data_IF_471181933568
#
_entry.id   IF_471181933568
#
_cell.length_a   1.000
_cell.length_b   1.000
_cell.length_c   1.000
_cell.angle_alpha   90.00
_cell.angle_beta   90.00
_cell.angle_gamma   90.00
#
_symmetry.space_group_name_H-M   'P 1'
#
loop_
_entity.id
_entity.type
_entity.pdbx_description
1 polymer ?
#
# COMPACT_ATOMS: atom_id res chain seq x y z
N UNK A 1 -9.82 -13.65 1.02
CA UNK A 1 -8.71 -14.43 1.20
C UNK A 1 -8.60 -15.87 0.29
N UNK A 2 -7.33 -16.49 0.43
CA UNK A 2 -7.02 -17.92 0.26
C UNK A 2 -5.59 -18.55 0.22
N UNK A 3 -5.88 -18.99 0.63
CA UNK A 3 -4.08 -20.47 0.94
C UNK A 3 -4.17 -20.53 -0.49
N UNK A 4 -3.25 -20.54 -1.32
CA UNK A 4 -2.13 -20.98 -2.60
C UNK A 4 -1.04 -21.55 -2.65
N UNK A 5 -1.13 -22.55 -3.40
CA UNK A 5 0.15 -22.82 -3.91
C UNK A 5 1.53 -22.07 -4.13
N UNK A 6 2.59 -21.65 -3.33
CA UNK A 6 3.50 -20.67 -3.87
C UNK A 6 4.09 -21.19 -5.00
N UNK A 7 4.33 -22.42 -5.34
CA UNK A 7 4.91 -23.09 -6.84
C UNK A 7 3.93 -23.07 -7.74
N UNK A 8 2.97 -22.59 -7.76
CA UNK A 8 2.09 -22.31 -8.29
C UNK A 8 1.59 -20.77 -8.78
N UNK A 9 2.47 -19.71 -8.64
CA UNK A 9 2.79 -18.39 -8.68
C UNK A 9 4.17 -17.80 -8.54
N UNK A 10 3.96 -16.41 -9.00
CA UNK A 10 4.93 -16.09 -9.88
C UNK A 10 6.54 -15.97 -8.77
N UNK A 11 5.92 -15.84 -7.29
CA UNK A 11 6.44 -15.83 -6.17
C UNK A 11 7.63 -16.95 -6.01
N UNK A 12 7.51 -18.18 -7.05
CA UNK A 12 7.89 -19.26 -6.52
C UNK A 12 9.33 -19.60 -6.18
N UNK A 13 10.23 -19.03 -6.65
CA UNK A 13 11.94 -19.00 -7.09
C UNK A 13 12.09 -17.55 -5.31
N UNK A 14 11.50 -16.41 -5.22
CA UNK A 14 11.34 -16.21 -4.06
C UNK A 14 10.88 -16.91 -2.72
N UNK A 15 9.99 -17.50 -2.80
CA UNK A 15 9.78 -18.80 -1.80
C UNK A 15 10.74 -19.20 -1.28
N UNK A 16 11.43 -20.32 -2.14
CA UNK A 16 12.64 -21.32 -2.14
C UNK A 16 13.32 -20.69 -1.72
N UNK A 17 13.82 -19.59 -1.91
CA UNK A 17 14.99 -19.15 -1.76
C UNK A 17 14.84 -18.60 -0.26
N UNK A 18 13.78 -17.75 0.08
CA UNK A 18 13.72 -16.86 1.43
C UNK A 18 12.53 -17.32 2.34
N UNK A 19 11.52 -18.26 2.24
CA UNK A 19 10.56 -18.36 3.13
C UNK A 19 11.40 -18.84 4.69
N UNK A 20 12.90 -19.54 4.84
CA UNK A 20 13.49 -19.78 5.77
C UNK A 20 14.54 -18.96 6.06
N UNK A 21 14.70 -17.73 5.47
CA UNK A 21 15.31 -16.60 5.36
C UNK A 21 14.85 -16.05 6.95
N UNK A 22 16.20 -15.62 7.74
CA UNK A 22 15.70 -14.93 9.22
C UNK A 22 15.15 -13.20 9.09
N UNK A 23 15.68 -12.39 7.67
CA UNK A 23 15.14 -11.33 7.48
C UNK A 23 15.48 -10.80 6.23
N UNK A 24 14.33 -11.41 4.77
CA UNK A 24 14.54 -10.92 3.61
C UNK A 24 14.15 -9.71 2.94
N UNK A 25 14.41 -8.97 3.54
CA UNK A 25 13.86 -7.40 3.44
C UNK A 25 15.25 -6.75 2.28
N UNK A 26 14.73 -6.01 1.55
CA UNK A 26 15.75 -4.51 0.87
C UNK A 26 14.79 -3.49 0.70
N UNK A 27 15.50 -3.05 1.02
CA UNK A 27 14.81 -1.48 0.86
C UNK A 27 15.43 -0.30 -0.11
N UNK A 28 15.03 -0.19 -1.43
CA UNK A 28 15.20 0.59 -2.26
C UNK A 28 15.06 2.16 -1.96
N UNK A 29 15.96 2.97 -2.51
CA UNK A 29 15.26 4.82 -2.07
C UNK A 29 15.44 5.34 -3.67
N UNK A 30 14.20 5.97 -4.30
CA UNK A 30 14.32 6.90 -5.44
C UNK A 30 14.05 7.97 -5.33
N UNK A 31 14.31 8.96 -5.43
CA UNK A 31 13.54 10.34 -5.64
C UNK A 31 12.37 10.60 -6.64
N UNK A 32 11.52 10.89 -6.75
CA UNK A 32 10.22 10.98 -7.45
C UNK A 32 9.89 12.24 -7.74
N UNK A 33 9.66 12.74 -9.02
CA UNK A 33 9.27 14.32 -9.27
C UNK A 33 7.99 14.29 -9.18
N UNK A 34 7.68 14.96 -8.36
CA UNK A 34 6.34 15.31 -7.88
C UNK A 34 5.10 16.10 -8.41
N UNK A 35 5.91 16.76 -9.35
CA UNK A 35 5.32 18.43 -9.93
C UNK A 35 4.45 18.73 -10.46
N UNK A 36 3.45 17.40 -10.63
CA UNK A 36 1.99 17.36 -11.03
C UNK A 36 1.11 16.87 -9.34
N UNK A 37 1.79 17.12 -8.61
CA UNK A 37 1.14 16.38 -7.42
C UNK A 37 0.98 17.88 -6.65
N UNK A 38 2.41 18.71 -7.22
CA UNK A 38 1.91 19.93 -6.09
C UNK A 38 1.03 21.13 -7.13
N UNK A 39 0.69 20.57 -8.22
CA UNK A 39 -0.70 21.62 -8.84
C UNK A 39 -1.95 21.11 -8.35
N UNK A 40 -1.81 19.50 -8.20
CA UNK A 40 -3.19 18.95 -7.15
C UNK A 40 -3.19 20.39 -5.95
N UNK A 41 -1.97 20.30 -5.40
CA UNK A 41 -2.29 20.56 -3.80
C UNK A 41 -2.52 21.93 -3.86
N UNK A 42 -2.56 22.86 -5.09
CA UNK A 42 -2.47 23.91 -5.29
C UNK A 42 -4.03 23.97 -5.18
N UNK A 43 -4.67 23.26 -5.68
CA UNK A 43 -6.21 23.15 -5.65
C UNK A 43 -6.76 22.62 -4.76
N UNK A 44 -6.29 22.83 -3.92
CA UNK A 44 -7.05 22.25 -2.16
C UNK A 44 -6.68 20.67 -1.67
N UNK A 45 -5.68 19.92 -2.38
CA UNK A 45 -5.80 18.39 -1.95
C UNK A 45 -4.73 18.38 -1.25
N UNK A 46 -4.47 17.46 0.09
CA UNK A 46 -3.37 17.00 0.91
C UNK A 46 -2.25 16.24 -0.08
N UNK A 47 -1.87 16.68 0.14
CA UNK A 47 -0.07 16.49 -0.31
C UNK A 47 0.16 14.66 -0.11
N UNK A 48 -0.15 14.40 0.94
CA UNK A 48 -0.28 12.95 1.65
C UNK A 48 -1.31 11.82 1.09
N UNK A 49 -2.36 12.75 1.36
CA UNK A 49 -3.69 11.67 0.34
C UNK A 49 -2.91 11.37 -0.81
N UNK A 50 -2.71 12.59 -1.48
CA UNK A 50 -2.40 12.28 -2.84
C UNK A 50 -0.86 11.17 -3.36
N UNK A 51 -0.05 11.34 -2.54
CA UNK A 51 0.81 10.19 -2.32
C UNK A 51 0.03 9.09 -1.79
N UNK A 52 -0.86 9.04 -1.28
CA UNK A 52 -1.41 7.57 -0.94
C UNK A 52 -2.15 6.96 -2.08
N UNK A 53 -2.74 7.86 -2.60
CA UNK A 53 -3.67 7.35 -4.02
C UNK A 53 -2.57 7.13 -4.96
N UNK A 54 -1.85 7.38 -5.62
CA UNK A 54 -0.76 6.84 -6.42
C UNK A 54 -0.28 5.83 -5.80
N UNK A 55 0.42 5.41 -4.77
CA UNK A 55 0.88 4.20 -3.92
C UNK A 55 0.10 3.04 -4.15
N UNK A 56 -0.96 3.21 -4.14
CA UNK A 56 -2.97 2.62 -3.89
C UNK A 56 -2.85 1.77 -5.54
N UNK A 57 -3.26 2.84 -6.56
CA UNK A 57 -3.33 2.75 -7.76
C UNK A 57 -1.93 1.76 -8.20
N UNK A 58 -1.18 2.27 -8.27
CA UNK A 58 0.05 1.70 -8.35
C UNK A 58 0.45 -0.05 -7.86
N UNK A 59 0.07 -0.02 -6.60
CA UNK A 59 0.18 -1.52 -5.92
C UNK A 59 -0.84 -2.90 -6.45
N UNK A 60 -2.12 -1.94 -6.70
CA UNK A 60 -3.48 -2.48 -7.09
C UNK A 60 -2.99 -3.38 -8.69
N UNK A 61 -2.20 -2.67 -9.34
CA UNK A 61 -1.19 -3.43 -10.46
C UNK A 61 -0.50 -3.94 -10.37
N UNK A 62 0.31 -4.32 -9.25
CA UNK A 62 1.16 -5.46 -8.71
C UNK A 62 0.72 -6.68 -8.33
N UNK A 63 0.48 -7.28 -9.08
CA UNK A 63 -0.59 -8.62 -8.53
C UNK A 63 0.67 -9.76 -7.41
N UNK A 64 2.08 -9.19 -7.24
CA UNK A 64 2.58 -10.10 -6.72
C UNK A 64 2.41 -9.35 -5.24
N UNK A 65 1.66 -8.34 -5.00
CA UNK A 65 1.73 -7.17 -3.31
C UNK A 65 0.26 -8.39 -3.38
N UNK A 66 -0.43 -8.96 -3.41
CA UNK A 66 -2.00 -9.71 -3.12
C UNK A 66 -1.23 -10.85 -2.58
N UNK A 67 0.07 -11.29 -2.28
CA UNK A 67 0.84 -12.44 -2.24
C UNK A 67 1.67 -12.19 -0.82
N UNK A 68 0.91 -12.96 0.17
CA UNK A 68 1.83 -12.76 1.57
C UNK A 68 2.19 -13.99 2.05
N UNK A 69 3.36 -13.95 2.87
CA UNK A 69 3.74 -15.12 3.26
C UNK A 69 3.23 -14.99 4.73
N UNK A 70 2.73 -16.20 5.54
CA UNK A 70 2.24 -15.89 6.58
C UNK A 70 2.47 -17.34 7.38
N UNK A 71 3.22 -17.25 8.25
CA UNK A 71 4.37 -18.98 8.14
C UNK A 71 5.09 -18.79 7.38
N UNK A 72 4.45 -20.45 7.50
CA UNK A 72 5.11 -21.29 5.94
C UNK A 72 3.92 -21.22 5.04
N UNK A 73 3.00 -20.39 4.74
CA UNK A 73 1.80 -20.97 4.24
C UNK A 73 1.86 -19.26 3.25
N UNK A 74 1.99 -19.36 1.87
CA UNK A 74 1.00 -18.55 0.60
C UNK A 74 -0.08 -17.85 0.78
N UNK A 75 -0.18 -16.98 1.34
CA UNK A 75 -1.90 -15.80 1.34
C UNK A 75 -2.21 -15.28 0.16
N UNK A 76 -2.84 -15.30 -0.71
CA UNK A 76 -3.60 -14.29 -1.79
C UNK A 76 -4.40 -13.76 -0.87
N UNK A 77 -4.73 -12.34 -0.97
CA UNK A 77 -5.88 -11.52 -0.67
C UNK A 77 -6.26 -11.15 -1.89
N UNK A 78 -7.60 -10.97 -1.96
CA UNK A 78 -8.78 -10.42 -2.86
C UNK A 78 -8.14 -8.66 -3.27
N UNK A 79 -7.81 -8.06 -2.22
CA UNK A 79 -7.83 -6.19 -2.08
C UNK A 79 -6.66 -5.99 -1.54
N UNK A 80 -6.30 -4.64 -2.23
CA UNK A 80 -4.89 -3.97 -0.99
C UNK A 80 -5.56 -3.14 -0.68
N UNK A 81 -5.11 -2.51 0.66
CA UNK A 81 -5.39 -1.13 1.30
C UNK A 81 -3.86 -0.25 1.66
N UNK A 82 -4.21 1.16 1.67
CA UNK A 82 -2.57 1.84 2.15
C UNK A 82 -3.05 2.08 3.73
N UNK A 83 -2.39 1.77 4.27
CA UNK A 83 -1.81 2.38 5.83
C UNK A 83 -1.27 3.23 5.46
N UNK A 84 -1.97 4.65 6.33
CA UNK A 84 -1.14 6.15 6.46
C UNK A 84 -1.53 6.35 8.13
N UNK A 85 -0.35 6.66 8.71
CA UNK A 85 -0.20 7.39 9.91
C UNK A 85 -0.56 9.20 10.16
N UNK A 86 -1.15 9.57 10.64
CA UNK A 86 -1.70 10.87 11.31
C UNK A 86 -1.68 11.04 12.49
N UNK A 87 -1.64 12.76 12.48
CA UNK A 87 -1.60 13.03 13.99
C UNK A 87 -2.93 13.20 14.46
N UNK A 88 -2.72 12.28 15.81
CA UNK A 88 -4.13 12.72 16.62
C UNK A 88 -3.85 13.79 17.42
N UNK A 89 -5.34 14.09 17.86
CA UNK A 89 -5.75 15.29 18.70
C UNK A 89 -4.85 15.67 19.89
N UNK A 90 -4.41 14.18 20.56
CA UNK A 90 -3.72 14.29 21.76
C UNK A 90 -2.41 14.40 21.49
N UNK A 91 -1.77 14.87 20.15
CA UNK A 91 -0.44 15.30 20.03
C UNK A 91 0.52 13.81 20.00
N UNK A 92 -0.52 12.92 19.73
CA UNK A 92 0.24 11.38 19.40
C UNK A 92 0.06 11.10 18.12
N UNK A 93 0.56 9.88 17.25
CA UNK A 93 -0.19 9.32 16.36
C UNK A 93 -1.22 8.11 16.07
N UNK A 94 -1.99 8.20 15.20
CA UNK A 94 -2.72 7.22 15.10
C UNK A 94 -2.39 6.13 13.51
N UNK A 95 -2.79 4.98 13.59
CA UNK A 95 -2.96 4.40 11.91
C UNK A 95 -4.36 4.11 11.46
N UNK A 96 -4.81 4.57 10.34
CA UNK A 96 -5.96 4.68 9.58
C UNK A 96 -5.34 3.80 8.03
N UNK A 97 -6.44 2.70 7.94
CA UNK A 97 -6.70 1.43 7.01
C UNK A 97 -7.53 2.45 6.06
N UNK A 98 -6.79 2.73 4.74
CA UNK A 98 -7.93 3.16 3.84
C UNK A 98 -8.00 2.44 2.27
N UNK A 99 -9.22 2.44 2.46
CA UNK A 99 -9.11 1.01 1.04
C UNK A 99 -9.14 2.02 -0.15
N UNK A 100 -9.06 0.68 -1.55
CA UNK A 100 -8.63 1.06 -2.92
C UNK A 100 -9.99 1.22 -3.16
N UNK A 101 -10.21 2.89 -3.97
CA UNK A 101 -11.03 3.80 -4.71
C UNK A 101 -10.12 3.58 -6.32
N UNK A 102 -11.51 3.84 -7.46
CA UNK A 102 -11.14 3.61 -8.46
C UNK A 102 -10.91 5.19 -8.85
N UNK A 103 -11.23 6.67 -7.94
CA UNK A 103 -11.40 7.86 -8.66
C UNK A 103 -10.81 8.23 -7.54
N UNK A 104 -10.00 9.51 -7.76
CA UNK A 104 -9.64 10.91 -6.84
C UNK A 104 -10.05 10.68 -5.71
N UNK A 105 -11.57 11.57 -6.60
CA UNK A 105 -12.08 12.23 -5.84
C UNK A 105 -13.05 11.19 -4.22
N UNK A 106 -13.60 10.36 -4.73
CA UNK A 106 -13.77 9.10 -3.66
C UNK A 106 -12.55 8.68 -2.89
N UNK A 107 -11.59 8.76 -3.33
CA UNK A 107 -9.90 8.40 -2.42
C UNK A 107 -10.22 9.62 -1.22
N UNK A 108 -10.27 10.75 -1.97
CA UNK A 108 -9.90 12.05 -1.30
C UNK A 108 -11.48 12.16 0.04
N UNK A 109 -12.47 11.76 -0.18
CA UNK A 109 -13.72 12.07 0.21
C UNK A 109 -13.44 10.83 1.35
N UNK A 110 -12.69 9.71 1.36
CA UNK A 110 -12.40 8.48 1.87
C UNK A 110 -11.18 8.57 2.98
N UNK A 111 -10.41 8.94 2.43
CA UNK A 111 -9.40 10.27 3.30
C UNK A 111 -9.36 10.59 4.13
N UNK A 112 -10.71 11.85 3.98
CA UNK A 112 -10.21 12.80 4.70
C UNK A 112 -11.84 12.35 6.03
N UNK A 113 -12.70 12.06 5.91
CA UNK A 113 -13.90 10.43 6.68
C UNK A 113 -12.84 9.81 7.79
N UNK A 114 -11.70 9.27 7.41
CA UNK A 114 -11.17 8.03 7.93
C UNK A 114 -10.04 8.87 8.67
N UNK A 115 -9.76 10.28 8.62
CA UNK A 115 -8.42 10.76 9.16
C UNK A 115 -8.29 12.07 9.62
N UNK A 116 -9.75 12.83 9.51
CA UNK A 116 -9.76 13.84 10.68
C UNK A 116 -10.78 13.86 11.67
#
# INVERSE_FOLDING_TARGET
MREVNPMDTDRAVSWQLYIDAPMPMVTIFKTLNITNLMKRRAEGYKLNMLLCFCILQAAQNTKEFRLLPVGKKMMEYDRIGVNVIVKNQGGGINSCDLPFTQTLEEFNRSYLELTE
#
